data_IF_865436674846
#
_entry.id   IF_865436674846
#
_cell.length_a   1.000
_cell.length_b   1.000
_cell.length_c   1.000
_cell.angle_alpha   90.00
_cell.angle_beta   90.00
_cell.angle_gamma   90.00
#
_symmetry.space_group_name_H-M   'P 1'
#
loop_
_entity.id
_entity.type
_entity.pdbx_description
1 polymer ?
#
# COMPACT_ATOMS: atom_id res chain seq x y z
N UNK A 1 0.10 -19.22 12.21
CA UNK A 1 1.28 -18.79 13.34
C UNK A 1 1.27 -17.63 13.17
N UNK A 2 1.40 -16.91 11.92
CA UNK A 2 1.63 -15.63 11.47
C UNK A 2 0.29 -14.78 11.81
N UNK A 3 -0.21 -15.03 10.74
CA UNK A 3 -1.75 -14.31 11.53
C UNK A 3 -2.33 -13.89 12.82
N UNK A 4 -2.28 -15.04 13.35
CA UNK A 4 -1.99 -14.89 14.94
C UNK A 4 -1.21 -13.62 15.65
N UNK A 5 0.05 -13.78 15.18
CA UNK A 5 0.48 -13.07 15.44
C UNK A 5 0.37 -10.91 14.98
N UNK A 6 -0.20 -11.24 13.92
CA UNK A 6 -0.55 -10.36 13.45
C UNK A 6 -2.53 -9.53 14.31
N UNK A 7 -3.37 -10.38 14.68
CA UNK A 7 -4.23 -9.93 15.30
C UNK A 7 -3.69 -9.71 16.84
N UNK A 8 -2.86 -10.55 17.33
CA UNK A 8 -2.29 -10.14 18.91
C UNK A 8 -1.66 -9.02 18.88
N UNK A 9 -0.91 -8.48 17.77
CA UNK A 9 -0.18 -7.53 17.73
C UNK A 9 -1.47 -5.75 17.58
N UNK A 10 -2.39 -5.94 16.52
CA UNK A 10 -3.73 -5.11 16.80
C UNK A 10 -4.74 -5.07 18.49
N UNK A 11 -4.89 -6.11 18.61
CA UNK A 11 -5.50 -6.52 19.52
C UNK A 11 -4.85 -5.54 21.21
N UNK A 12 -3.47 -5.82 20.90
CA UNK A 12 -2.06 -4.83 22.29
C UNK A 12 -2.31 -3.40 21.57
N UNK A 13 -2.09 -3.05 20.18
CA UNK A 13 -2.15 -1.74 19.87
C UNK A 13 -3.65 -0.85 20.05
N UNK A 14 -4.68 -1.42 20.46
CA UNK A 14 -6.02 -1.31 20.29
C UNK A 14 -6.93 -1.54 21.11
N UNK A 15 -6.40 -1.68 22.54
CA UNK A 15 -7.27 -1.77 23.94
C UNK A 15 -8.41 -1.45 23.62
N UNK A 16 -9.30 -2.51 23.77
CA UNK A 16 -11.06 -2.26 24.37
C UNK A 16 -11.45 -2.14 22.96
N UNK A 17 -10.83 -2.06 22.08
CA UNK A 17 -11.72 -2.17 20.20
C UNK A 17 -11.46 -4.06 19.92
N UNK A 18 -12.89 -4.04 19.86
CA UNK A 18 -13.60 -5.42 19.40
C UNK A 18 -12.63 -5.80 18.15
N UNK A 19 -12.00 -6.89 17.85
CA UNK A 19 -11.19 -7.91 16.92
C UNK A 19 -11.97 -8.82 17.06
N UNK A 20 -12.45 -9.22 15.72
CA UNK A 20 -13.14 -10.32 15.31
C UNK A 20 -11.83 -11.14 14.55
N UNK A 21 -11.89 -12.26 15.19
CA UNK A 21 -11.04 -13.15 13.94
C UNK A 21 -11.89 -14.47 13.15
N UNK A 22 -11.95 -14.05 11.65
CA UNK A 22 -12.08 -14.98 10.78
C UNK A 22 -13.87 -15.31 10.83
N UNK A 23 -13.73 -13.68 10.62
CA UNK A 23 -15.13 -13.24 10.22
C UNK A 23 -15.79 -13.90 8.92
N UNK A 24 -16.78 -14.37 8.82
CA UNK A 24 -17.84 -14.73 7.77
C UNK A 24 -19.25 -13.68 7.10
N UNK A 25 -19.34 -12.80 8.17
CA UNK A 25 -20.20 -12.29 7.82
C UNK A 25 -20.55 -11.35 7.21
N UNK A 26 -19.28 -10.24 6.62
CA UNK A 26 -19.34 -8.88 6.07
C UNK A 26 -19.05 -9.76 4.27
N UNK A 27 -18.35 -10.67 4.33
CA UNK A 27 -18.35 -11.58 2.66
C UNK A 27 -19.13 -12.85 2.30
N UNK A 28 -20.73 -12.69 3.34
CA UNK A 28 -21.13 -13.73 2.77
C UNK A 28 -20.93 -15.18 3.26
N UNK A 29 -19.91 -15.34 3.93
CA UNK A 29 -19.60 -16.96 4.06
C UNK A 29 -18.01 -17.04 3.46
N UNK A 30 -17.39 -15.82 2.97
CA UNK A 30 -16.38 -15.62 2.68
C UNK A 30 -15.41 -15.09 3.97
N UNK A 31 -14.32 -15.65 4.46
CA UNK A 31 -13.63 -15.33 5.79
C UNK A 31 -12.89 -13.89 5.42
N UNK A 32 -12.53 -13.03 6.36
CA UNK A 32 -11.67 -12.21 6.69
C UNK A 32 -11.29 -12.63 8.01
N UNK A 33 -9.92 -12.69 7.75
CA UNK A 33 -8.96 -13.37 8.58
C UNK A 33 -8.88 -12.05 10.31
N UNK A 34 -8.99 -10.97 9.81
CA UNK A 34 -9.02 -10.10 11.03
C UNK A 34 -10.02 -8.66 10.19
N UNK A 35 -10.79 -8.78 11.54
CA UNK A 35 -11.97 -7.42 10.97
C UNK A 35 -12.03 -6.26 12.38
N UNK A 36 -11.86 -5.31 12.44
CA UNK A 36 -12.11 -4.25 13.48
C UNK A 36 -13.49 -3.50 12.63
N UNK A 37 -14.61 -3.33 13.52
CA UNK A 37 -16.33 -2.76 13.42
C UNK A 37 -16.11 -1.69 13.50
N UNK A 38 -15.59 -0.84 14.38
CA UNK A 38 -15.73 0.29 14.75
C UNK A 38 -14.49 1.03 14.43
N UNK A 39 -13.57 0.31 13.09
CA UNK A 39 -12.75 0.86 12.34
C UNK A 39 -13.39 0.92 10.49
N UNK A 40 -14.07 -0.56 10.47
CA UNK A 40 -14.05 -0.28 9.22
C UNK A 40 -13.39 -1.35 8.51
N UNK A 41 -12.27 -1.75 9.20
CA UNK A 41 -11.31 -2.37 8.64
C UNK A 41 -11.30 -4.00 8.49
N UNK A 42 -10.63 -4.33 7.85
CA UNK A 42 -10.62 -5.75 7.31
C UNK A 42 -9.06 -5.66 7.38
N UNK A 43 -8.35 -6.95 7.48
CA UNK A 43 -6.96 -7.22 7.38
C UNK A 43 -7.12 -8.55 6.99
N UNK A 44 -6.24 -8.94 6.09
CA UNK A 44 -5.88 -10.39 5.06
C UNK A 44 -4.80 -10.46 5.43
N UNK A 45 -4.31 -11.85 6.17
CA UNK A 45 -2.94 -12.62 5.87
C UNK A 45 -2.72 -13.45 4.73
N UNK A 46 -2.14 -12.84 3.91
CA UNK A 46 -2.54 -13.54 2.20
C UNK A 46 -0.57 -14.87 2.47
N UNK A 47 -0.90 -15.77 3.02
CA UNK A 47 0.41 -16.95 2.86
C UNK A 47 0.34 -17.12 1.43
N UNK A 48 1.58 -17.26 0.68
CA UNK A 48 2.14 -17.03 -0.11
C UNK A 48 1.76 -18.95 -0.74
N UNK A 49 1.71 -19.84 0.15
CA UNK A 49 1.33 -21.54 -0.14
C UNK A 49 0.46 -21.39 -0.49
N UNK A 50 -1.21 -21.03 0.60
CA UNK A 50 -2.29 -20.83 0.31
C UNK A 50 -2.89 -19.83 -0.72
N UNK A 51 -2.33 -18.89 -1.05
CA UNK A 51 -2.67 -17.59 -1.94
C UNK A 51 -1.90 -17.91 -3.10
N UNK A 52 -1.13 -18.93 -3.85
CA UNK A 52 -0.57 -18.91 -4.98
C UNK A 52 -1.63 -19.49 -6.12
N UNK A 53 -1.43 -19.16 -7.07
CA UNK A 53 -2.18 -19.96 -8.07
C UNK A 53 -2.78 -21.07 -8.31
N UNK A 54 -2.34 -22.31 -7.45
CA UNK A 54 -2.61 -23.68 -7.39
C UNK A 54 -4.15 -23.74 -6.55
N UNK A 55 -4.32 -22.69 -5.90
CA UNK A 55 -5.16 -22.61 -5.31
C UNK A 55 -6.16 -21.56 -4.98
N UNK A 56 -5.89 -20.24 -5.95
CA UNK A 56 -6.30 -19.39 -6.06
C UNK A 56 -6.36 -18.76 -7.24
N UNK A 57 -7.77 -18.10 -7.77
CA UNK A 57 -7.65 -17.84 -8.84
C UNK A 57 -7.52 -16.44 -8.93
N UNK A 58 -7.00 -15.88 -10.56
CA UNK A 58 -6.71 -14.61 -11.26
C UNK A 58 -7.26 -13.18 -10.19
N UNK A 59 -8.47 -13.04 -9.91
CA UNK A 59 -9.23 -12.62 -9.41
C UNK A 59 -9.76 -12.55 -7.40
N UNK A 60 -9.62 -13.51 -7.15
CA UNK A 60 -9.63 -13.85 -5.55
C UNK A 60 -9.09 -12.52 -4.28
N UNK A 61 -8.22 -12.33 -4.58
CA UNK A 61 -8.05 -11.17 -3.66
C UNK A 61 -9.13 -9.99 -3.78
N UNK A 62 -8.94 -9.98 -5.12
CA UNK A 62 -9.46 -8.28 -5.68
C UNK A 62 -11.05 -8.72 -5.39
N UNK A 63 -11.43 -9.39 -5.74
CA UNK A 63 -13.22 -9.95 -5.19
C UNK A 63 -13.16 -10.37 -3.81
N UNK A 64 -12.17 -10.14 -2.83
CA UNK A 64 -12.58 -9.94 -1.74
C UNK A 64 -12.47 -8.43 -1.02
N UNK A 65 -12.00 -6.95 -1.79
CA UNK A 65 -11.25 -6.17 -1.44
C UNK A 65 -12.73 -5.82 -2.01
N UNK A 66 -13.09 -5.88 -2.90
CA UNK A 66 -14.49 -5.35 -3.78
C UNK A 66 -15.57 -6.01 -3.24
N UNK A 67 -15.63 -6.92 -2.83
CA UNK A 67 -16.94 -7.22 -1.49
C UNK A 67 -17.02 -6.74 -0.14
N UNK A 68 -15.55 -6.28 0.45
CA UNK A 68 -15.44 -5.52 1.26
C UNK A 68 -15.93 -3.74 1.39
N UNK A 69 -15.30 -3.53 0.15
CA UNK A 69 -15.82 -1.82 -0.17
C UNK A 69 -17.38 -1.68 -0.74
N UNK A 70 -17.60 -2.52 -1.35
CA UNK A 70 -19.19 -2.61 -1.35
C UNK A 70 -20.46 -2.37 0.33
N UNK A 71 -19.64 -2.69 1.33
CA UNK A 71 -19.58 -3.13 2.09
C UNK A 71 -19.39 -1.55 3.36
N UNK A 72 -18.78 -0.65 2.60
CA UNK A 72 -18.17 0.30 3.19
C UNK A 72 -16.88 -0.12 4.37
N UNK A 73 -16.30 -1.39 4.01
CA UNK A 73 -15.22 -1.97 5.04
C UNK A 73 -13.64 -1.59 3.85
N UNK A 74 -12.86 -1.12 4.19
CA UNK A 74 -11.52 -1.22 4.13
C UNK A 74 -10.79 -2.49 3.88
N UNK A 75 -10.29 -3.02 2.64
CA UNK A 75 -9.49 -4.42 3.44
C UNK A 75 -8.22 -3.93 3.00
N UNK A 76 -7.33 -4.43 4.03
CA UNK A 76 -5.84 -4.47 3.91
C UNK A 76 -5.17 -6.14 3.78
N UNK A 77 -4.58 -6.09 2.71
CA UNK A 77 -3.71 -7.53 2.28
C UNK A 77 -2.59 -7.28 2.57
N UNK A 78 -1.46 -8.46 3.54
CA UNK A 78 -0.87 -8.42 3.97
C UNK A 78 -0.07 -9.79 3.45
N UNK A 79 0.58 -9.80 2.30
CA UNK A 79 1.67 -11.41 1.94
C UNK A 79 2.51 -11.93 3.13
N UNK A 80 2.61 -12.97 3.62
CA UNK A 80 3.40 -13.63 4.52
C UNK A 80 4.96 -12.67 4.09
N UNK A 81 5.44 -13.10 3.08
CA UNK A 81 6.55 -12.45 2.27
C UNK A 81 7.09 -10.67 3.07
N UNK A 82 5.92 -10.14 3.01
CA UNK A 82 6.03 -8.51 3.35
C UNK A 82 5.70 -8.80 5.01
N UNK A 83 5.42 -9.67 5.74
CA UNK A 83 5.19 -9.75 7.02
C UNK A 83 6.83 -10.28 7.15
N UNK A 84 7.38 -11.60 7.42
CA UNK A 84 8.79 -12.01 7.41
C UNK A 84 10.18 -10.96 7.26
N UNK A 85 9.79 -10.19 5.94
CA UNK A 85 11.24 -9.31 5.75
C UNK A 85 11.07 -7.71 5.80
N UNK A 86 9.85 -7.44 6.23
CA UNK A 86 9.29 -6.05 6.25
C UNK A 86 8.78 -5.45 7.46
N UNK A 87 8.43 -6.54 8.20
CA UNK A 87 7.56 -6.55 9.73
C UNK A 87 6.81 -4.75 10.07
N UNK A 88 8.51 -4.35 10.25
CA UNK A 88 7.94 -2.93 10.63
C UNK A 88 6.98 -2.09 9.90
N UNK A 89 7.41 -2.14 8.93
CA UNK A 89 6.54 -1.09 7.89
C UNK A 89 5.07 -1.63 7.79
N UNK A 90 5.06 -2.47 7.82
CA UNK A 90 3.60 -3.61 8.19
C UNK A 90 2.87 -3.19 9.29
N UNK A 91 3.09 -3.28 10.35
CA UNK A 91 3.16 -2.71 11.64
C UNK A 91 2.62 -0.92 11.31
N UNK A 92 3.80 -0.27 10.58
CA UNK A 92 3.40 0.95 10.72
C UNK A 92 1.92 1.54 9.08
N UNK A 93 1.98 0.47 8.57
CA UNK A 93 0.43 0.64 7.47
C UNK A 93 -0.25 0.20 8.44
N UNK A 94 -0.25 -0.90 9.18
CA UNK A 94 -1.25 -0.92 10.08
C UNK A 94 -2.34 0.10 10.85
N UNK A 95 -0.87 0.65 11.70
CA UNK A 95 -1.09 1.69 12.67
C UNK A 95 -1.74 2.88 11.92
N UNK A 96 -0.84 3.27 10.60
CA UNK A 96 -1.66 4.06 9.64
C UNK A 96 -3.22 4.16 9.59
N UNK A 97 -3.69 3.01 8.51
CA UNK A 97 -5.24 2.99 8.43
C UNK A 97 -6.00 2.94 10.23
N UNK A 98 -5.43 2.58 11.28
CA UNK A 98 -5.98 2.60 12.33
C UNK A 98 -6.20 3.99 13.35
N UNK A 99 -4.95 5.38 12.32
CA UNK A 99 -5.06 6.70 12.70
C UNK A 99 -3.73 6.80 13.99
N UNK A 100 -3.05 6.17 14.38
CA UNK A 100 -2.41 6.00 15.22
C UNK A 100 -1.05 6.57 14.75
N UNK A 101 -0.93 7.54 14.08
CA UNK A 101 0.17 8.60 13.81
C UNK A 101 0.15 10.22 14.56
N UNK A 102 1.08 10.42 14.77
CA UNK A 102 1.85 11.85 15.79
C UNK A 102 1.15 13.19 14.48
N UNK A 103 0.06 14.23 14.99
CA UNK A 103 -0.07 14.72 13.37
C UNK A 103 1.03 16.02 13.54
N UNK A 104 1.57 16.30 12.14
CA UNK A 104 2.59 17.53 12.29
C UNK A 104 1.76 18.65 10.77
N UNK A 105 2.03 19.57 11.23
CA UNK A 105 1.40 20.52 10.33
C UNK A 105 2.41 20.63 9.37
N UNK A 106 2.48 20.59 7.93
CA UNK A 106 3.57 21.05 7.26
C UNK A 106 4.05 22.84 7.18
N UNK A 107 2.67 23.62 7.82
CA UNK A 107 3.56 24.64 8.09
C UNK A 107 4.26 25.19 8.62
N UNK A 108 4.73 24.42 10.08
CA UNK A 108 5.89 24.25 10.10
C UNK A 108 7.09 23.51 10.19
N UNK A 109 6.97 23.01 9.16
CA UNK A 109 8.08 22.42 8.11
C UNK A 109 8.60 23.30 7.16
N UNK A 110 10.10 23.23 6.17
CA UNK A 110 10.52 23.05 5.16
C UNK A 110 10.60 21.99 4.06
N UNK A 111 10.22 22.42 3.14
CA UNK A 111 10.13 21.44 1.92
C UNK A 111 11.25 21.56 0.93
N UNK A 112 12.43 20.90 0.67
CA UNK A 112 13.27 21.16 -0.08
C UNK A 112 13.73 19.60 -1.26
N UNK A 113 14.13 19.73 -2.26
CA UNK A 113 14.74 19.14 -3.22
C UNK A 113 15.78 17.91 -2.19
N UNK A 114 15.79 16.49 -2.52
CA UNK A 114 16.61 15.88 -2.32
C UNK A 114 17.39 15.05 -3.45
N UNK A 115 18.20 14.79 -2.90
CA UNK A 115 19.52 13.53 -4.10
C UNK A 115 18.60 12.80 -4.25
N UNK A 116 19.00 11.85 -5.42
CA UNK A 116 18.09 10.45 -5.30
C UNK A 116 18.58 9.01 -4.09
N UNK A 117 20.01 9.82 -3.62
CA UNK A 117 20.29 8.76 -2.50
C UNK A 117 19.49 9.16 -1.35
N UNK A 118 19.36 10.27 -0.73
CA UNK A 118 18.48 10.50 0.24
C UNK A 118 16.77 10.13 -0.14
N UNK A 119 16.18 10.14 -0.95
CA UNK A 119 15.28 10.02 -1.40
C UNK A 119 14.61 8.39 -0.81
N UNK A 120 15.49 7.32 -2.50
CA UNK A 120 15.71 5.90 -2.15
C UNK A 120 15.84 5.49 -0.62
N UNK A 121 16.97 6.13 0.35
CA UNK A 121 16.88 5.36 1.35
C UNK A 121 16.07 5.89 2.62
N UNK A 122 15.31 7.11 2.31
CA UNK A 122 13.77 7.53 3.42
C UNK A 122 12.95 6.39 2.47
N UNK A 123 12.45 6.48 1.43
CA UNK A 123 11.80 5.06 0.82
C UNK A 123 11.69 3.81 1.03
N UNK A 124 12.97 3.65 1.15
CA UNK A 124 13.09 1.86 1.37
C UNK A 124 12.97 1.87 2.79
N UNK A 125 13.04 2.26 3.58
CA UNK A 125 12.85 2.39 5.01
C UNK A 125 11.29 2.86 5.74
N UNK A 126 10.66 3.73 4.70
CA UNK A 126 9.08 4.08 4.90
C UNK A 126 8.07 3.87 4.44
N UNK A 127 8.52 3.09 2.94
CA UNK A 127 7.37 2.35 2.36
C UNK A 127 7.56 1.06 2.33
N UNK A 128 6.55 0.56 2.44
CA UNK A 128 6.01 -0.78 1.89
C UNK A 128 6.69 -1.59 0.46
N UNK A 129 6.04 -0.64 -0.35
CA UNK A 129 6.87 -1.02 -1.81
C UNK A 129 8.39 -0.29 -1.87
N UNK A 130 8.87 0.77 -1.13
CA UNK A 130 10.17 0.92 -1.38
C UNK A 130 10.06 2.36 -2.04
N UNK A 131 11.44 2.33 -2.57
CA UNK A 131 11.55 3.33 -3.43
C UNK A 131 10.93 2.68 -5.35
N UNK A 132 10.75 3.55 -6.08
CA UNK A 132 10.60 3.29 -7.45
C UNK A 132 11.51 3.23 -8.35
N UNK A 133 12.07 2.55 -9.13
CA UNK A 133 13.15 2.86 -9.62
C UNK A 133 13.04 3.52 -10.91
N UNK A 134 12.17 3.93 -11.31
CA UNK A 134 11.72 4.92 -12.31
C UNK A 134 12.05 6.32 -11.90
N UNK A 135 11.51 6.70 -10.50
CA UNK A 135 11.66 7.50 -10.08
C UNK A 135 13.13 8.71 -10.50
N UNK A 136 12.82 10.00 -11.00
CA UNK A 136 13.49 10.59 -11.76
C UNK A 136 14.34 11.98 -10.39
N UNK A 137 13.09 12.42 -9.85
CA UNK A 137 12.54 13.67 -8.58
C UNK A 137 12.47 12.91 -7.91
N UNK A 138 13.19 13.61 -6.28
CA UNK A 138 12.42 13.61 -4.70
C UNK A 138 12.36 15.42 -4.50
N UNK A 139 11.09 14.96 -3.43
CA UNK A 139 10.78 16.28 -2.87
C UNK A 139 10.73 15.89 -1.29
N UNK A 140 11.23 16.45 -0.46
CA UNK A 140 11.24 15.73 1.19
C UNK A 140 10.46 17.40 2.29
N UNK A 141 9.84 16.81 3.07
CA UNK A 141 9.10 17.47 3.83
C UNK A 141 10.40 17.64 5.15
N UNK A 142 10.76 18.83 5.66
CA UNK A 142 11.81 18.44 7.15
C UNK A 142 11.06 19.30 8.27
N UNK A 143 10.76 18.60 9.48
CA UNK A 143 10.54 19.05 10.64
C UNK A 143 11.59 18.94 11.64
N UNK A 144 12.01 20.91 12.03
CA UNK A 144 13.27 21.01 12.24
C UNK A 144 14.72 20.33 11.52
N UNK A 145 15.26 20.04 12.29
CA UNK A 145 16.56 18.61 10.80
C UNK A 145 15.94 17.71 10.92
N UNK A 146 14.89 17.11 10.81
CA UNK A 146 14.31 15.52 10.53
C UNK A 146 13.62 15.70 9.16
N UNK A 147 13.95 14.41 8.38
CA UNK A 147 13.16 14.35 7.17
C UNK A 147 11.76 13.51 7.43
N UNK A 148 10.77 14.10 7.36
CA UNK A 148 9.33 13.36 8.12
C UNK A 148 8.20 12.97 6.92
N UNK A 149 8.80 13.46 5.73
CA UNK A 149 8.11 12.64 4.41
C UNK A 149 9.49 13.02 3.10
N UNK A 150 8.66 11.66 2.57
CA UNK A 150 9.11 12.20 0.79
C UNK A 150 8.02 11.89 0.24
N UNK A 151 8.34 12.89 -1.23
CA UNK A 151 7.65 12.27 -2.70
C UNK A 151 8.65 12.23 -3.53
N UNK A 152 8.63 10.83 -4.23
CA UNK A 152 9.12 10.75 -5.64
C UNK A 152 8.38 10.39 -6.72
N UNK A 153 8.98 11.25 -7.80
CA UNK A 153 7.96 11.62 -8.80
C UNK A 153 8.75 11.37 -10.81
N UNK A 154 8.28 11.55 -12.20
CA UNK A 154 9.06 12.12 -12.83
C UNK A 154 7.83 12.79 -13.68
N UNK A 155 8.03 13.02 -15.04
CA UNK A 155 6.99 13.78 -15.59
C UNK A 155 5.29 13.57 -15.74
N UNK A 156 4.67 14.32 -14.97
CA UNK A 156 3.27 13.71 -15.20
C UNK A 156 2.92 12.68 -14.01
N UNK A 157 4.04 12.05 -13.61
CA UNK A 157 3.43 10.75 -12.43
C UNK A 157 4.16 11.17 -11.18
N UNK A 158 3.46 10.70 -9.99
CA UNK A 158 4.02 10.53 -8.69
C UNK A 158 4.10 9.41 -8.37
N UNK A 159 5.28 8.67 -7.77
CA UNK A 159 5.52 7.53 -7.99
C UNK A 159 5.30 6.74 -6.54
N UNK A 160 5.90 7.59 -5.10
CA UNK A 160 5.81 7.74 -3.60
C UNK A 160 5.45 8.25 -3.57
N UNK A 161 4.39 8.40 -2.20
CA UNK A 161 4.49 9.49 -1.23
C UNK A 161 4.03 9.03 -0.10
N UNK A 162 5.34 8.56 1.01
CA UNK A 162 5.47 8.05 2.51
C UNK A 162 5.99 9.19 3.57
N UNK A 163 5.16 9.20 4.85
CA UNK A 163 5.84 9.77 5.70
C UNK A 163 6.56 8.69 6.45
N UNK A 164 7.47 9.47 7.61
CA UNK A 164 8.21 8.68 8.39
C UNK A 164 7.30 7.83 9.51
N UNK A 165 7.46 7.07 9.98
CA UNK A 165 7.03 6.06 10.86
C UNK A 165 6.48 6.71 11.79
N UNK A 166 4.95 6.41 12.62
CA UNK A 166 4.41 7.16 13.37
C UNK A 166 3.71 8.23 12.90
N UNK A 167 4.41 9.58 12.21
CA UNK A 167 4.29 10.60 11.82
C UNK A 167 2.94 10.50 10.62
N UNK A 168 2.26 11.69 10.60
CA UNK A 168 1.18 12.08 9.57
C UNK A 168 1.26 13.87 9.60
N UNK A 169 1.87 14.03 8.07
CA UNK A 169 1.63 15.26 7.79
C UNK A 169 0.43 15.92 7.24
N UNK A 170 0.28 16.99 8.13
CA UNK A 170 -1.00 17.19 7.79
C UNK A 170 -1.05 18.62 6.28
N UNK A 171 -2.00 18.01 5.61
CA UNK A 171 -1.25 19.24 4.16
C UNK A 171 0.08 18.93 3.48
N UNK A 172 1.19 17.71 3.86
CA UNK A 172 2.04 18.09 3.28
C UNK A 172 1.93 17.34 1.97
N UNK A 173 1.55 16.31 1.36
CA UNK A 173 1.18 16.16 -0.13
C UNK A 173 0.76 16.94 -0.36
N UNK A 174 -0.01 18.10 0.06
CA UNK A 174 -0.90 19.48 -0.79
C UNK A 174 0.71 20.44 -1.23
N UNK A 175 1.43 20.50 -0.29
CA UNK A 175 2.32 21.27 -0.49
C UNK A 175 3.61 20.81 -1.50
N UNK A 176 3.94 19.34 -1.33
CA UNK A 176 4.96 18.69 -2.12
C UNK A 176 4.57 18.89 -3.65
N UNK A 177 3.24 19.20 -3.91
CA UNK A 177 2.95 19.08 -5.41
C UNK A 177 2.64 20.83 -5.82
N UNK A 178 2.39 21.58 -5.33
CA UNK A 178 1.68 22.53 -5.57
C UNK A 178 2.56 23.35 -6.57
N UNK A 179 3.95 22.99 -7.06
CA UNK A 179 4.45 23.64 -8.24
C UNK A 179 4.87 22.49 -9.37
N UNK A 180 4.01 21.32 -9.23
CA UNK A 180 4.20 20.34 -10.23
C UNK A 180 2.89 20.70 -11.50
N UNK A 181 3.55 20.53 -12.48
CA UNK A 181 2.64 20.14 -13.79
C UNK A 181 1.41 19.84 -13.81
N UNK A 182 0.78 20.26 -14.05
CA UNK A 182 -0.82 19.11 -14.50
C UNK A 182 -0.36 18.49 -15.68
N UNK A 183 -1.44 17.51 -16.06
CA UNK A 183 -1.90 16.50 -15.17
C UNK A 183 -0.83 15.86 -14.63
N UNK A 184 -1.13 15.73 -13.40
CA UNK A 184 -0.69 14.46 -12.34
C UNK A 184 -1.27 13.39 -12.56
N UNK A 185 -0.53 12.12 -12.52
CA UNK A 185 -1.09 10.71 -12.08
C UNK A 185 -0.56 10.40 -10.74
N UNK A 186 -1.35 9.49 -9.71
CA UNK A 186 -0.98 8.44 -9.23
C UNK A 186 -1.62 6.97 -8.81
N UNK A 187 -0.74 5.65 -8.53
CA UNK A 187 -0.79 4.62 -8.83
C UNK A 187 -1.29 3.99 -7.56
N UNK A 188 -2.26 3.83 -7.12
CA UNK A 188 -2.28 3.47 -5.32
C UNK A 188 -2.55 1.71 -5.70
N UNK A 189 -1.61 0.60 -4.96
CA UNK A 189 -1.89 -0.40 -4.79
C UNK A 189 -3.18 -0.88 -3.79
N UNK A 190 -4.13 -1.23 -4.58
CA UNK A 190 -5.09 -1.87 -4.14
C UNK A 190 -4.87 -2.44 -3.13
N UNK A 191 -4.14 -3.19 -2.54
CA UNK A 191 -3.91 -4.18 -1.36
C UNK A 191 -4.07 -3.34 0.26
N UNK A 192 -3.58 -2.02 -0.07
CA UNK A 192 -3.43 -1.19 1.44
C UNK A 192 -3.53 -0.17 0.98
N UNK A 193 -3.89 0.77 0.10
CA UNK A 193 -4.11 2.03 -0.53
C UNK A 193 -5.19 2.00 -1.61
N UNK A 194 -5.92 3.10 -0.59
CA UNK A 194 -7.09 3.37 -1.98
C UNK A 194 -7.07 4.92 -1.54
N UNK A 195 -5.79 4.77 -2.15
CA UNK A 195 -5.65 6.68 -2.53
C UNK A 195 -6.33 8.16 -1.82
N UNK A 196 -6.72 7.36 -0.25
CA UNK A 196 -7.32 8.99 0.43
C UNK A 196 -6.26 10.00 0.52
N UNK A 197 -5.54 10.00 0.63
CA UNK A 197 -4.76 11.00 0.47
C UNK A 197 -4.18 12.18 -0.87
N UNK A 198 -4.42 11.40 -1.93
CA UNK A 198 -4.20 12.16 -2.79
C UNK A 198 -5.70 12.72 -3.72
N UNK A 199 -6.55 11.99 -2.62
CA UNK A 199 -8.45 12.33 -2.94
C UNK A 199 -8.43 13.62 -2.13
N UNK A 200 -7.71 13.93 -0.89
CA UNK A 200 -7.83 14.72 -0.25
C UNK A 200 -7.11 16.37 -0.74
N UNK A 201 -6.38 15.99 -1.80
CA UNK A 201 -5.28 17.04 -2.46
C UNK A 201 -6.36 17.12 -4.11
N UNK A 202 -7.35 16.63 -4.38
CA UNK A 202 -8.39 16.83 -5.64
C UNK A 202 -7.58 15.81 -6.74
N UNK A 203 -7.29 14.84 -6.47
CA UNK A 203 -7.31 13.88 -7.13
C UNK A 203 -8.74 12.61 -7.58
N UNK A 204 -8.99 12.69 -8.83
CA UNK A 204 -10.35 11.66 -8.99
C UNK A 204 -10.12 10.77 -9.48
N UNK A 205 -10.24 9.08 -8.82
CA UNK A 205 -10.09 8.15 -9.83
C UNK A 205 -11.12 7.89 -11.03
N UNK A 206 -9.36 7.83 -12.08
CA UNK A 206 -9.99 7.38 -13.14
C UNK A 206 -9.92 5.81 -14.09
N UNK A 207 -9.06 4.94 -13.66
CA UNK A 207 -9.17 3.44 -13.74
C UNK A 207 -8.88 3.29 -12.93
N UNK A 208 -9.40 1.58 -13.08
CA UNK A 208 -8.84 0.60 -11.57
C UNK A 208 -7.94 -0.33 -13.31
N UNK A 209 -6.67 -0.61 -12.89
CA UNK A 209 -5.59 -1.84 -13.37
C UNK A 209 -6.10 -3.26 -13.17
N UNK A 210 -5.84 -4.16 -14.03
CA UNK A 210 -5.97 -5.43 -13.01
C UNK A 210 -4.94 -5.92 -12.17
N UNK A 211 -5.26 -7.20 -11.25
CA UNK A 211 -4.15 -7.92 -10.71
C UNK A 211 -2.87 -8.00 -10.93
N UNK A 212 -1.65 -7.97 -10.45
CA UNK A 212 -0.40 -7.98 -10.97
C UNK A 212 0.08 -9.20 -11.05
N UNK A 213 0.37 -10.01 -11.70
CA UNK A 213 1.13 -11.37 -11.57
C UNK A 213 2.74 -11.00 -10.78
N UNK A 214 2.74 -12.16 -9.78
CA UNK A 214 3.77 -12.34 -9.32
C UNK A 214 4.47 -13.62 -9.11
N UNK A 215 5.45 -14.23 -8.67
CA UNK A 215 5.88 -15.50 -8.87
C UNK A 215 6.60 -15.48 -7.87
N UNK A 216 6.65 -17.03 -7.26
CA UNK A 216 7.30 -17.65 -6.20
C UNK A 216 7.44 -18.75 -6.31
N UNK A 217 8.90 -19.20 -6.05
CA UNK A 217 8.55 -20.56 -6.53
C UNK A 217 9.58 -21.22 -4.86
N UNK A 218 9.66 -20.79 -3.94
CA UNK A 218 9.82 -21.56 -2.54
C UNK A 218 8.67 -21.05 -1.30
N UNK A 219 7.96 -20.09 -2.01
CA UNK A 219 6.52 -19.14 -1.34
C UNK A 219 7.21 -18.43 0.02
N UNK A 220 8.49 -18.43 0.06
CA UNK A 220 9.20 -16.96 0.84
C UNK A 220 9.62 -16.06 0.59
N UNK A 221 9.16 -15.50 -0.57
CA UNK A 221 9.32 -14.56 -1.46
C UNK A 221 8.27 -14.47 -3.04
N UNK A 222 7.99 -12.71 -3.08
CA UNK A 222 7.43 -13.08 -4.47
C UNK A 222 8.12 -12.14 -5.43
N UNK A 223 8.52 -12.27 -6.85
CA UNK A 223 9.00 -11.39 -7.69
C UNK A 223 7.73 -11.04 -8.85
N UNK A 224 7.71 -9.57 -9.11
CA UNK A 224 6.70 -9.03 -10.07
C UNK A 224 7.10 -9.91 -11.62
N UNK A 225 6.16 -10.12 -12.06
CA UNK A 225 6.45 -10.82 -13.18
C UNK A 225 7.03 -9.92 -14.36
N UNK A 226 8.32 -10.09 -14.70
CA UNK A 226 9.12 -9.71 -16.04
C UNK A 226 8.44 -10.15 -16.86
N UNK A 227 7.57 -10.49 -17.99
CA UNK A 227 7.39 -11.71 -18.54
C UNK A 227 8.03 -11.21 -20.45
N UNK A 228 8.86 -10.25 -20.09
CA UNK A 228 9.88 -9.99 -21.01
C UNK A 228 10.85 -11.05 -21.39
N UNK A 229 11.14 -11.36 -20.10
CA UNK A 229 12.58 -12.94 -19.55
C UNK A 229 12.13 -13.82 -19.57
N UNK A 230 10.66 -14.27 -19.89
CA UNK A 230 10.16 -15.51 -19.38
C UNK A 230 8.55 -15.82 -19.66
N UNK A 231 8.43 -16.98 -20.30
CA UNK A 231 6.93 -17.52 -20.48
C UNK A 231 6.03 -17.81 -19.78
N UNK A 232 5.02 -17.59 -18.93
CA UNK A 232 4.22 -18.41 -18.08
C UNK A 232 4.99 -20.04 -18.27
N UNK A 233 4.68 -20.56 -19.34
CA UNK A 233 5.24 -21.71 -19.31
C UNK A 233 6.55 -22.44 -19.12
N UNK A 234 7.55 -21.56 -19.04
CA UNK A 234 8.96 -21.45 -18.68
C UNK A 234 9.15 -21.20 -17.27
N UNK A 235 7.93 -20.28 -16.89
CA UNK A 235 8.22 -20.14 -15.12
C UNK A 235 7.25 -21.19 -14.91
N UNK A 236 6.37 -22.05 -15.31
CA UNK A 236 5.73 -23.05 -14.13
C UNK A 236 6.86 -24.32 -14.48
N UNK A 237 8.04 -24.69 -15.83
CA UNK A 237 8.78 -25.54 -15.61
C UNK A 237 9.88 -25.54 -14.95
N UNK A 238 9.89 -24.11 -14.77
CA UNK A 238 11.02 -24.04 -13.89
C UNK A 238 10.79 -24.05 -12.15
N UNK A 239 9.10 -24.38 -12.12
CA UNK A 239 8.82 -24.46 -10.80
C UNK A 239 8.06 -23.13 -10.27
N UNK A 240 8.51 -22.60 -10.77
CA UNK A 240 7.31 -21.08 -10.07
C UNK A 240 5.87 -21.43 -10.23
N UNK A 241 5.50 -20.75 -9.07
CA UNK A 241 3.90 -20.31 -9.62
C UNK A 241 3.83 -19.13 -8.90
N UNK A 242 2.29 -18.75 -9.89
CA UNK A 242 1.74 -17.69 -9.44
C UNK A 242 1.16 -17.06 -8.48
N UNK A 243 0.94 -15.66 -8.16
CA UNK A 243 0.40 -15.30 -7.14
C UNK A 243 -0.05 -13.93 -7.79
N UNK A 244 -1.20 -13.44 -7.63
CA UNK A 244 -1.95 -12.01 -7.59
C UNK A 244 -2.37 -11.56 -6.37
N UNK A 245 -2.09 -10.30 -6.79
CA UNK A 245 -2.68 -9.14 -6.32
C UNK A 245 -3.63 -8.51 -6.40
N UNK A 246 -4.18 -7.50 -5.82
CA UNK A 246 -5.83 -6.96 -6.47
C UNK A 246 -5.94 -5.49 -7.39
N UNK A 247 -4.75 -5.63 -7.88
CA UNK A 247 -4.36 -4.67 -8.77
C UNK A 247 -4.43 -3.24 -8.72
N UNK A 248 -4.41 -2.20 -9.27
CA UNK A 248 -4.12 -0.79 -8.55
C UNK A 248 -5.25 -0.15 -9.25
N UNK A 249 -5.64 1.09 -8.74
CA UNK A 249 -6.59 2.40 -8.63
C UNK A 249 -5.73 3.59 -9.22
N UNK A 250 -5.97 4.17 -10.49
CA UNK A 250 -5.27 4.91 -10.91
C UNK A 250 -5.98 6.50 -10.76
N UNK A 251 -5.31 7.34 -10.16
CA UNK A 251 -6.08 8.63 -10.19
C UNK A 251 -5.55 10.23 -11.03
N UNK A 252 -6.11 10.62 -10.94
CA UNK A 252 -5.60 11.70 -12.09
C UNK A 252 -5.94 13.28 -11.47
N UNK A 253 -5.36 13.92 -10.93
CA UNK A 253 -5.37 15.25 -11.19
C UNK A 253 -5.55 16.26 -12.29
N UNK A 254 -6.37 16.98 -12.40
CA UNK A 254 -6.23 18.08 -13.87
C UNK A 254 -6.30 19.25 -13.37
N UNK A 255 -6.42 19.87 -14.45
CA UNK A 255 -6.42 21.39 -14.40
C UNK A 255 -7.28 21.82 -14.18
N UNK A 256 -7.78 22.51 -12.75
CA UNK A 256 -9.45 23.58 -12.79
C UNK A 256 -9.83 23.94 -14.09
N UNK A 257 -11.03 23.78 -15.14
CA UNK A 257 -11.29 24.69 -15.73
C UNK A 257 -11.61 25.90 -15.43
N UNK A 258 -11.10 27.36 -15.83
CA UNK A 258 -11.58 28.20 -15.47
C UNK A 258 -12.76 29.00 -15.80
#
# INVERSE_FOLDING_TARGET
>A
MEETEVANMVALEFPGTPVYRSDRQILNGREIDIYLPSKKLGIEFDGLYYHSANDKTPGYHLGKTLGCERRGVRLIHIFSDEWEQKKPLVIDLIRRALGKQTPIDVKDSRILPLTKAEGKSFLDRACLLGNDPNATDYKGIFYETNLIAVMSYKKGEILRYCEARTIRVKNGLAELIKDLELPLTYRADRRFDDGWDFKEVGFLPEKAEPPKIYYTKDFKSRVLSDLSRMTEKQAEDKGYTKVYDCGDLVYVKKETPK
#
